data_IF_842789648408
#
_entry.id   IF_842789648408
#
_cell.length_a   1.000
_cell.length_b   1.000
_cell.length_c   1.000
_cell.angle_alpha   90.00
_cell.angle_beta   90.00
_cell.angle_gamma   90.00
#
_symmetry.space_group_name_H-M   'P 1'
#
loop_
_entity.id
_entity.type
_entity.pdbx_description
1 polymer ?
#
# COMPACT_ATOMS: atom_id res chain seq x y z
N UNK A 1 -2.57 20.41 -12.01
CA UNK A 1 -1.44 20.28 -11.10
C UNK A 1 -0.71 21.34 -11.56
N UNK A 2 -0.51 22.05 -10.36
CA UNK A 2 0.73 23.26 -9.92
C UNK A 2 2.20 22.52 -10.34
N UNK A 3 2.98 23.12 -11.22
CA UNK A 3 4.37 22.86 -11.73
C UNK A 3 5.06 23.31 -10.60
N UNK A 4 5.83 22.11 -9.61
CA UNK A 4 6.63 22.68 -8.53
C UNK A 4 7.89 22.86 -9.15
N UNK A 5 8.19 22.63 -10.03
CA UNK A 5 9.69 23.26 -10.96
C UNK A 5 9.41 24.79 -11.33
N UNK A 6 8.54 25.19 -11.82
CA UNK A 6 8.14 26.85 -11.92
C UNK A 6 7.53 27.63 -11.13
N UNK A 7 7.52 26.63 -10.02
CA UNK A 7 7.43 27.01 -8.48
C UNK A 7 8.52 27.50 -8.11
N UNK A 8 9.82 26.75 -8.20
CA UNK A 8 10.78 26.77 -7.52
C UNK A 8 11.76 27.47 -8.79
N UNK A 9 11.54 27.93 -10.14
CA UNK A 9 12.46 28.29 -11.27
C UNK A 9 13.21 27.62 -11.46
N UNK A 10 13.49 26.15 -11.17
CA UNK A 10 14.20 25.06 -11.70
C UNK A 10 14.00 23.77 -12.63
N UNK A 11 15.41 23.36 -13.17
CA UNK A 11 14.83 22.17 -13.90
C UNK A 11 14.68 21.22 -13.95
N UNK A 12 13.88 20.21 -14.50
CA UNK A 12 13.14 18.91 -13.72
C UNK A 12 13.88 17.92 -13.72
N UNK A 13 14.94 18.08 -14.32
CA UNK A 13 16.10 17.74 -13.89
C UNK A 13 17.27 17.41 -13.23
N UNK A 14 17.05 18.75 -12.25
CA UNK A 14 17.71 19.04 -10.88
C UNK A 14 18.11 18.12 -10.42
N UNK A 15 19.03 18.15 -9.62
CA UNK A 15 19.47 17.82 -8.44
C UNK A 15 18.75 17.71 -7.32
N UNK A 16 18.65 16.81 -6.11
CA UNK A 16 17.92 16.54 -5.12
C UNK A 16 18.59 17.79 -4.15
N UNK A 17 20.03 18.16 -4.17
CA UNK A 17 20.76 18.95 -3.42
C UNK A 17 20.04 20.42 -3.91
N UNK A 18 20.36 20.86 -6.09
CA UNK A 18 19.54 21.89 -5.96
C UNK A 18 17.98 22.48 -5.94
N UNK A 19 17.18 21.16 -5.61
CA UNK A 19 16.06 21.54 -5.63
C UNK A 19 15.77 22.06 -3.78
N UNK A 20 16.53 21.35 -3.13
CA UNK A 20 16.53 21.83 -1.48
C UNK A 20 17.17 22.83 -1.34
N UNK A 21 18.40 23.60 -2.24
CA UNK A 21 18.98 25.11 -1.99
C UNK A 21 17.78 25.84 -2.91
N UNK A 22 17.30 25.71 -3.96
CA UNK A 22 16.20 26.54 -4.20
C UNK A 22 14.96 26.78 -3.97
N UNK A 23 14.50 25.62 -3.13
CA UNK A 23 13.56 25.90 -1.78
C UNK A 23 14.19 26.18 -0.69
N UNK A 24 14.85 26.49 -0.01
CA UNK A 24 15.66 27.30 1.24
C UNK A 24 15.64 28.86 0.54
N UNK A 25 16.03 29.11 -0.70
CA UNK A 25 15.83 30.65 -1.32
C UNK A 25 14.92 30.79 -1.40
N UNK A 26 13.69 30.20 -2.12
CA UNK A 26 12.40 30.55 -1.85
C UNK A 26 11.63 30.78 -0.97
N UNK A 27 12.00 29.84 0.34
CA UNK A 27 10.92 29.72 1.16
C UNK A 27 10.39 31.07 1.80
N UNK A 28 10.84 32.40 1.57
CA UNK A 28 10.32 33.63 1.91
C UNK A 28 9.02 33.88 1.09
N UNK A 29 8.68 33.16 -0.25
CA UNK A 29 7.78 33.52 -0.93
C UNK A 29 6.91 32.38 -1.00
N UNK A 30 7.26 31.08 -0.29
CA UNK A 30 5.97 29.97 -0.34
C UNK A 30 5.32 29.82 0.57
N UNK A 31 4.20 29.25 0.58
CA UNK A 31 3.08 29.25 1.52
C UNK A 31 3.49 27.86 2.53
N UNK A 32 3.15 27.64 3.49
CA UNK A 32 3.46 26.22 4.30
C UNK A 32 3.13 24.98 3.21
N UNK A 33 2.08 24.96 2.84
CA UNK A 33 1.63 23.49 1.28
C UNK A 33 2.86 23.74 0.40
N UNK A 34 3.28 24.53 -0.28
CA UNK A 34 4.20 24.64 -0.93
C UNK A 34 4.90 24.06 -0.88
N UNK A 35 5.93 24.39 0.25
CA UNK A 35 6.91 24.09 0.90
C UNK A 35 7.08 22.68 1.05
N UNK A 36 5.66 22.40 1.92
CA UNK A 36 5.48 20.54 2.53
C UNK A 36 5.53 19.96 0.85
N UNK A 37 4.73 21.00 0.04
CA UNK A 37 4.67 19.86 -1.56
C UNK A 37 6.17 19.36 -2.29
N UNK A 38 6.89 20.61 -2.05
CA UNK A 38 8.14 20.48 -2.73
C UNK A 38 8.96 19.20 -2.20
N UNK A 39 8.98 19.43 -0.39
CA UNK A 39 9.37 18.20 0.50
C UNK A 39 9.48 16.80 -0.11
N UNK A 40 7.99 16.77 0.11
CA UNK A 40 7.17 15.31 -0.25
C UNK A 40 7.03 14.83 -1.53
N UNK A 41 6.81 16.04 -2.48
CA UNK A 41 6.66 15.34 -3.80
C UNK A 41 7.98 15.18 -5.01
N UNK A 42 9.01 16.34 -4.98
CA UNK A 42 10.56 16.49 -5.38
C UNK A 42 11.50 16.06 -4.85
N UNK A 43 11.49 16.17 -3.22
CA UNK A 43 12.80 15.16 -2.80
C UNK A 43 12.74 14.44 -2.64
N UNK A 44 11.32 13.41 -2.74
CA UNK A 44 11.44 12.14 -2.40
C UNK A 44 12.01 11.48 -3.90
N UNK A 45 12.90 10.66 -4.25
CA UNK A 45 12.91 10.27 -5.69
C UNK A 45 12.09 9.51 -6.49
N UNK A 46 11.26 8.62 -5.84
CA UNK A 46 10.55 7.59 -6.34
C UNK A 46 9.05 8.70 -6.51
N UNK A 47 8.86 9.61 -6.00
CA UNK A 47 7.56 10.03 -5.32
C UNK A 47 7.85 11.29 -7.31
N UNK A 48 9.11 11.54 -6.98
CA UNK A 48 9.14 13.39 -8.06
C UNK A 48 9.36 12.29 -9.82
N UNK A 49 9.55 10.77 -9.34
CA UNK A 49 9.32 10.08 -11.15
C UNK A 49 7.94 9.71 -11.06
N UNK A 50 6.76 9.96 -10.29
CA UNK A 50 5.42 9.53 -10.45
C UNK A 50 4.74 11.09 -10.98
N UNK A 51 5.46 12.01 -10.16
CA UNK A 51 5.11 13.19 -10.24
C UNK A 51 5.44 13.96 -11.81
N UNK A 52 6.94 14.14 -11.86
CA UNK A 52 7.29 14.03 -13.66
C UNK A 52 6.51 13.35 -14.51
N UNK A 53 6.09 11.87 -14.34
CA UNK A 53 5.23 11.42 -15.28
C UNK A 53 3.87 11.70 -15.89
N UNK A 54 2.91 12.30 -14.16
CA UNK A 54 1.98 12.98 -14.67
C UNK A 54 2.10 14.67 -15.30
N UNK A 55 3.03 15.12 -14.30
CA UNK A 55 3.05 16.66 -15.36
C UNK A 55 3.24 16.44 -16.59
N UNK A 56 4.07 15.71 -17.27
CA UNK A 56 4.30 15.87 -18.93
C UNK A 56 2.71 14.95 -19.61
N UNK A 57 2.06 14.65 -18.32
CA UNK A 57 0.84 13.81 -19.28
C UNK A 57 -0.06 15.52 -18.99
N UNK A 58 0.15 16.16 -18.05
CA UNK A 58 -0.80 17.20 -18.11
C UNK A 58 -0.22 18.54 -18.95
N UNK A 59 1.30 18.42 -18.57
CA UNK A 59 2.14 19.83 -19.02
C UNK A 59 2.62 19.38 -19.92
N UNK A 60 2.83 18.88 -21.46
CA UNK A 60 3.99 18.09 -22.15
C UNK A 60 4.90 19.47 -22.50
N UNK A 61 4.28 20.46 -22.68
CA UNK A 61 4.77 21.89 -23.32
C UNK A 61 5.97 22.11 -22.85
N UNK A 62 5.75 22.05 -21.50
CA UNK A 62 7.27 22.44 -20.10
C UNK A 62 8.38 21.48 -20.30
N UNK A 63 8.36 20.21 -20.90
CA UNK A 63 8.93 19.42 -21.30
C UNK A 63 10.19 19.60 -22.75
N UNK A 64 8.94 19.65 -23.66
CA UNK A 64 9.34 20.12 -24.71
C UNK A 64 10.65 21.64 -24.49
N UNK A 65 10.19 22.50 -23.95
CA UNK A 65 10.87 23.86 -23.89
C UNK A 65 12.02 24.07 -23.05
N UNK A 66 12.68 22.68 -22.71
CA UNK A 66 13.77 22.33 -22.03
C UNK A 66 15.01 21.65 -23.37
N UNK A 67 13.85 21.06 -24.03
CA UNK A 67 15.12 20.41 -25.18
C UNK A 67 15.84 20.96 -26.00
N UNK A 68 14.90 22.73 -26.49
CA UNK A 68 15.32 23.11 -27.67
C UNK A 68 15.72 24.43 -27.38
N UNK A 69 17.61 24.10 -27.15
CA UNK A 69 18.38 25.16 -27.19
C UNK A 69 18.15 26.81 -26.45
N UNK A 70 19.31 26.99 -25.57
CA UNK A 70 19.91 27.76 -25.62
C UNK A 70 19.00 29.45 -25.26
N UNK A 71 18.23 29.35 -24.60
CA UNK A 71 17.85 30.63 -24.12
C UNK A 71 17.79 30.80 -22.73
N UNK A 72 18.02 31.99 -21.54
CA UNK A 72 17.73 31.72 -20.08
C UNK A 72 16.55 32.49 -20.49
N UNK A 73 15.10 31.77 -20.56
CA UNK A 73 14.16 32.96 -19.89
C UNK A 73 12.87 31.48 -19.61
N UNK A 74 13.09 31.20 -18.57
CA UNK A 74 12.34 30.32 -17.56
C UNK A 74 11.00 31.61 -16.82
N UNK A 75 11.32 32.57 -17.45
CA UNK A 75 10.70 33.62 -16.53
C UNK A 75 9.05 33.98 -17.46
N UNK A 76 8.64 33.48 -17.90
CA UNK A 76 7.05 33.77 -17.95
C UNK A 76 6.54 33.58 -16.10
N UNK A 77 6.54 34.42 -15.76
CA UNK A 77 6.02 34.69 -13.96
C UNK A 77 4.76 34.37 -14.16
N UNK A 78 5.00 32.81 -13.17
CA UNK A 78 4.59 32.17 -12.65
C UNK A 78 3.50 32.39 -11.74
N UNK A 79 2.72 32.91 -11.81
CA UNK A 79 1.65 32.84 -10.71
C UNK A 79 0.90 32.14 -10.37
N UNK A 80 0.86 31.22 -8.91
CA UNK A 80 0.38 29.94 -9.17
C UNK A 80 -1.19 30.40 -8.92
N UNK A 81 -1.99 29.70 -9.63
CA UNK A 81 -3.35 30.12 -9.22
C UNK A 81 -3.81 28.77 -8.66
N UNK A 82 -4.18 29.50 -7.59
CA UNK A 82 -4.39 28.67 -6.62
C UNK A 82 -5.40 27.34 -6.62
N UNK A 83 -6.53 27.79 -7.56
CA UNK A 83 -7.32 26.57 -8.11
C UNK A 83 -6.24 25.53 -8.82
N UNK A 84 -5.04 25.22 -9.67
CA UNK A 84 -4.87 24.24 -9.71
C UNK A 84 -4.13 23.41 -8.54
N UNK A 85 -4.97 22.54 -8.43
CA UNK A 85 -4.33 21.65 -6.94
C UNK A 85 -3.32 20.90 -7.20
N UNK A 86 -2.16 20.70 -6.11
CA UNK A 86 -0.84 20.12 -6.47
C UNK A 86 -1.22 18.58 -7.01
N UNK A 87 -0.14 17.48 -7.31
CA UNK A 87 -0.62 16.14 -7.42
C UNK A 87 -0.91 15.79 -5.25
N UNK A 88 -1.67 15.05 -5.59
CA UNK A 88 -2.19 14.49 -4.50
C UNK A 88 -2.08 13.23 -4.31
N UNK A 89 -1.65 12.52 -3.08
CA UNK A 89 -1.25 10.65 -3.70
C UNK A 89 -2.68 10.26 -3.63
N UNK A 90 -3.11 9.34 -4.43
CA UNK A 90 -4.24 8.34 -4.63
C UNK A 90 -4.26 6.97 -3.23
N UNK A 91 -4.43 7.07 -1.86
CA UNK A 91 -4.50 6.39 -1.06
C UNK A 91 -5.82 5.67 -0.82
N UNK A 92 -5.64 4.37 -0.32
CA UNK A 92 -6.40 3.85 0.79
C UNK A 92 -6.22 4.36 1.93
N UNK A 93 -7.55 4.32 3.04
CA UNK A 93 -7.63 5.23 3.78
C UNK A 93 -7.34 4.20 5.26
N UNK A 94 -5.61 4.99 5.79
CA UNK A 94 -5.05 4.39 6.61
C UNK A 94 -5.00 3.33 7.96
N UNK A 95 -6.77 4.24 8.15
CA UNK A 95 -7.37 3.95 9.45
C UNK A 95 -8.18 2.69 8.88
N UNK A 96 -8.90 3.07 8.13
CA UNK A 96 -9.99 1.46 7.31
C UNK A 96 -8.70 0.25 7.21
N UNK A 97 -7.54 0.76 6.95
CA UNK A 97 -6.60 -0.62 6.28
C UNK A 97 -6.36 -1.52 7.62
N UNK A 98 -6.18 -0.50 8.96
CA UNK A 98 -5.64 -1.23 10.25
C UNK A 98 -7.24 -1.83 10.79
N UNK A 99 -8.05 -1.19 10.85
CA UNK A 99 -9.29 -1.84 11.14
C UNK A 99 -9.50 -3.47 9.76
N UNK A 100 -9.21 -3.39 9.22
CA UNK A 100 -9.72 -4.66 8.44
C UNK A 100 -8.36 -6.02 8.69
N UNK A 101 -7.15 -5.08 8.91
CA UNK A 101 -5.90 -6.25 9.46
C UNK A 101 -6.26 -6.59 10.60
N UNK A 102 -6.70 -5.91 11.43
CA UNK A 102 -7.86 -6.83 12.55
C UNK A 102 -8.83 -7.42 12.88
N UNK A 103 -9.53 -6.89 11.44
CA UNK A 103 -10.99 -7.67 11.79
C UNK A 103 -11.15 -9.11 10.97
N UNK A 104 -10.26 -9.10 10.39
CA UNK A 104 -10.36 -9.74 8.97
C UNK A 104 -8.83 -11.00 9.03
N UNK A 105 -7.76 -10.13 9.10
CA UNK A 105 -6.32 -11.01 8.66
C UNK A 105 -5.38 -9.76 8.41
N UNK A 106 -4.25 -9.79 9.15
CA UNK A 106 -2.84 -8.86 8.45
C UNK A 106 -2.49 -9.17 7.46
N UNK A 107 -2.86 -10.17 6.85
CA UNK A 107 -2.31 -10.43 5.16
C UNK A 107 -2.98 -9.27 4.26
N UNK A 108 -4.43 -8.64 4.57
CA UNK A 108 -5.63 -7.67 3.99
C UNK A 108 -4.24 -6.37 4.31
N UNK A 109 -4.03 -6.21 5.50
CA UNK A 109 -3.54 -4.87 6.02
C UNK A 109 -2.51 -4.70 5.45
N UNK A 110 -1.40 -5.67 5.66
CA UNK A 110 -0.36 -5.60 5.19
C UNK A 110 -0.50 -5.20 3.85
N UNK A 111 -1.00 -5.69 2.46
CA UNK A 111 -1.23 -5.72 1.47
C UNK A 111 -1.72 -4.12 0.78
N UNK A 112 -2.68 -4.23 1.77
CA UNK A 112 -3.03 -2.53 1.44
C UNK A 112 -2.19 -1.66 1.70
N UNK A 113 -1.48 -1.74 3.04
CA UNK A 113 -0.29 -0.63 2.92
C UNK A 113 0.73 -0.56 2.31
N UNK A 114 1.12 -2.00 1.93
CA UNK A 114 2.05 -1.93 0.69
C UNK A 114 1.68 -1.27 -0.58
N UNK A 115 0.43 -1.21 -1.08
CA UNK A 115 -0.56 -0.68 -2.48
C UNK A 115 -0.26 1.02 -1.73
N UNK A 116 -0.32 1.42 -0.86
CA UNK A 116 -0.10 3.00 -0.77
C UNK A 116 1.01 3.50 -0.18
N UNK A 117 2.23 2.81 -0.11
CA UNK A 117 3.82 2.95 0.00
C UNK A 117 4.28 2.50 -1.02
N UNK A 118 3.67 1.91 -2.12
CA UNK A 118 4.50 1.87 -3.35
C UNK A 118 3.44 3.40 -3.76
N UNK A 119 2.37 3.65 -3.33
CA UNK A 119 2.29 5.39 -3.90
C UNK A 119 3.00 6.34 -3.70
N UNK A 120 3.12 6.16 -2.32
CA UNK A 120 4.44 7.28 -1.51
C UNK A 120 5.62 7.31 -2.17
N UNK A 121 5.92 6.66 -3.10
CA UNK A 121 7.31 5.73 -3.93
C UNK A 121 8.41 5.29 -2.63
N UNK A 122 8.05 4.84 -1.37
CA UNK A 122 8.25 4.15 -0.22
C UNK A 122 8.23 2.53 -1.03
N UNK A 123 9.35 2.17 -1.95
CA UNK A 123 9.28 0.88 -2.04
C UNK A 123 9.98 0.00 -1.14
N UNK A 124 10.72 0.62 -0.18
CA UNK A 124 11.32 -0.45 1.08
C UNK A 124 10.66 -0.99 1.84
N UNK A 125 9.26 0.09 2.23
CA UNK A 125 7.89 0.14 3.22
C UNK A 125 7.36 -0.54 2.61
N UNK A 126 7.07 -0.56 1.44
CA UNK A 126 5.71 -1.05 0.42
C UNK A 126 6.74 -2.79 0.39
N UNK A 127 8.10 -3.27 0.14
CA UNK A 127 8.67 -4.52 0.25
C UNK A 127 8.00 -5.19 1.64
N UNK A 128 8.58 -4.13 2.99
CA UNK A 128 8.82 -4.84 3.97
C UNK A 128 7.31 -5.43 4.21
N UNK A 129 6.02 -4.78 4.19
CA UNK A 129 4.63 -5.26 4.38
C UNK A 129 4.35 -6.37 3.04
N UNK A 130 4.78 -6.42 2.25
CA UNK A 130 5.02 -7.79 1.03
C UNK A 130 5.30 -8.84 2.08
N UNK A 131 6.63 -8.71 2.60
CA UNK A 131 6.84 -9.95 3.51
C UNK A 131 6.14 -10.50 4.34
N UNK A 132 5.27 -9.79 5.54
CA UNK A 132 4.33 -9.96 6.13
C UNK A 132 3.30 -10.63 5.14
N UNK A 133 2.65 -10.35 4.01
CA UNK A 133 2.18 -11.01 3.14
C UNK A 133 2.07 -12.15 3.06
N UNK A 134 3.30 -12.44 2.65
CA UNK A 134 4.04 -13.68 2.36
C UNK A 134 4.25 -14.65 3.17
N UNK A 135 4.72 -14.22 4.44
CA UNK A 135 4.60 -14.66 5.59
C UNK A 135 3.38 -15.52 6.33
N UNK A 136 2.45 -14.41 6.01
CA UNK A 136 1.32 -14.95 6.64
C UNK A 136 0.60 -16.08 5.56
N UNK A 137 0.75 -16.44 4.54
CA UNK A 137 0.46 -16.95 3.78
C UNK A 137 0.70 -18.80 3.93
N UNK A 138 2.35 -18.13 3.83
CA UNK A 138 3.48 -19.37 4.49
C UNK A 138 2.71 -20.46 5.67
N UNK A 139 2.44 -19.36 6.64
CA UNK A 139 2.04 -19.57 7.70
C UNK A 139 0.59 -20.58 7.86
N UNK A 140 -0.08 -19.80 7.06
CA UNK A 140 -1.64 -20.28 7.14
C UNK A 140 -1.45 -21.89 6.60
N UNK A 141 -0.42 -21.83 5.07
CA UNK A 141 -0.29 -22.67 4.77
C UNK A 141 -0.28 -23.97 5.64
N UNK A 142 1.13 -23.83 6.16
CA UNK A 142 2.03 -24.28 7.19
C UNK A 142 1.31 -24.99 8.31
N UNK A 143 -0.15 -24.22 8.93
CA UNK A 143 -0.92 -24.75 9.40
C UNK A 143 -2.01 -25.20 9.34
N UNK A 144 -2.37 -25.22 8.07
CA UNK A 144 -3.41 -26.30 7.45
C UNK A 144 -2.81 -27.72 7.45
N UNK A 145 -1.21 -27.66 7.29
CA UNK A 145 -0.74 -29.37 6.97
C UNK A 145 -0.66 -29.86 8.27
N UNK A 146 -0.04 -28.98 9.10
CA UNK A 146 0.08 -28.96 10.42
C UNK A 146 -1.44 -29.77 11.10
N UNK A 147 -2.55 -29.09 10.90
CA UNK A 147 -3.98 -29.40 11.12
C UNK A 147 -4.04 -30.78 10.29
N UNK A 148 -3.93 -30.65 9.62
CA UNK A 148 -4.83 -31.67 8.73
C UNK A 148 -4.22 -33.07 8.37
N UNK A 149 -2.07 -32.93 8.45
CA UNK A 149 -1.46 -34.16 8.78
C UNK A 149 -1.06 -34.62 10.13
N UNK A 150 -1.02 -33.44 11.31
CA UNK A 150 -0.31 -33.67 12.21
C UNK A 150 -1.17 -33.78 13.44
N UNK A 151 -2.64 -33.30 13.33
CA UNK A 151 -3.70 -33.32 14.04
C UNK A 151 -3.71 -32.22 14.66
N UNK A 152 -2.40 -31.09 14.63
CA UNK A 152 -1.91 -30.20 15.58
C UNK A 152 -2.92 -28.63 15.07
N UNK A 153 -3.42 -27.86 16.11
CA UNK A 153 -4.71 -27.06 15.95
C UNK A 153 -3.82 -25.96 16.33
N UNK A 154 -3.69 -24.52 15.39
CA UNK A 154 -3.28 -23.41 15.81
C UNK A 154 -4.67 -22.79 16.26
N UNK A 155 -4.22 -22.05 17.62
CA UNK A 155 -5.11 -21.42 18.48
C UNK A 155 -5.62 -20.22 17.53
N UNK A 156 -7.18 -20.25 17.76
CA UNK A 156 -7.43 -18.61 16.54
C UNK A 156 -7.17 -17.40 17.22
N UNK A 157 -6.78 -17.52 17.85
CA UNK A 157 -5.61 -15.95 18.57
C UNK A 157 -4.54 -15.77 18.07
N UNK A 158 -4.34 -16.60 17.64
CA UNK A 158 -2.57 -16.80 17.43
C UNK A 158 -3.05 -15.38 15.63
N UNK A 159 -3.82 -15.25 14.92
CA UNK A 159 -4.80 -14.52 13.79
C UNK A 159 -3.79 -12.98 14.47
N UNK A 160 -4.72 -12.69 15.57
CA UNK A 160 -5.20 -11.80 16.34
C UNK A 160 -3.56 -10.94 16.67
N UNK A 161 -2.95 -11.64 17.08
CA UNK A 161 -1.32 -11.58 17.90
C UNK A 161 -0.42 -11.10 16.57
N UNK A 162 -0.57 -12.51 15.43
CA UNK A 162 0.55 -11.59 14.12
C UNK A 162 -0.15 -9.97 14.13
N UNK A 163 -1.63 -9.61 13.90
CA UNK A 163 -2.38 -8.83 13.51
C UNK A 163 -1.50 -7.24 14.00
N UNK A 164 -0.94 -7.74 15.80
CA UNK A 164 -1.21 -6.80 16.49
C UNK A 164 0.51 -6.82 16.76
N UNK A 165 1.60 -7.54 16.37
CA UNK A 165 2.89 -7.47 16.02
C UNK A 165 2.93 -7.22 14.57
N UNK A 166 2.71 -6.94 13.41
CA UNK A 166 2.29 -6.13 12.15
C UNK A 166 1.68 -4.75 12.65
N UNK A 167 0.80 -4.17 13.04
CA UNK A 167 0.48 -3.13 13.61
C UNK A 167 1.81 -2.57 13.87
N UNK A 168 2.10 -2.57 15.41
CA UNK A 168 3.09 -2.05 15.82
C UNK A 168 4.52 -2.01 14.98
N UNK A 169 4.75 -2.84 13.87
CA UNK A 169 6.39 -3.00 13.56
C UNK A 169 6.12 -2.03 12.28
N UNK A 170 5.21 -2.24 11.31
CA UNK A 170 4.90 -1.59 9.94
C UNK A 170 3.64 -1.01 9.89
N UNK A 171 2.66 -1.39 10.30
CA UNK A 171 1.02 -0.89 9.81
C UNK A 171 1.02 0.58 11.01
N UNK A 172 1.17 1.15 11.85
CA UNK A 172 1.43 2.41 12.52
C UNK A 172 2.19 3.48 11.73
N UNK A 173 3.23 3.17 10.82
CA UNK A 173 4.33 3.85 10.14
C UNK A 173 3.80 4.67 9.30
N UNK A 174 2.64 4.05 8.71
CA UNK A 174 2.19 5.05 7.30
C UNK A 174 0.82 5.75 7.82
N UNK A 175 0.13 5.37 9.48
CA UNK A 175 -0.28 6.82 9.81
C UNK A 175 0.65 7.89 10.12
N UNK A 176 1.70 7.38 11.11
CA UNK A 176 2.60 8.35 11.53
C UNK A 176 3.10 9.04 10.33
N UNK A 177 3.59 8.81 9.14
CA UNK A 177 4.27 9.58 7.86
C UNK A 177 3.31 10.39 7.13
N UNK A 178 1.63 10.01 7.07
CA UNK A 178 0.77 10.90 6.62
C UNK A 178 1.00 11.88 7.61
N UNK A 179 0.75 11.89 8.85
CA UNK A 179 0.00 12.98 10.34
C UNK A 179 1.81 13.65 10.35
N UNK A 180 2.70 13.29 9.94
CA UNK A 180 4.08 14.42 9.57
C UNK A 180 4.27 14.81 8.44
N UNK A 181 4.11 14.38 7.16
CA UNK A 181 4.67 14.70 5.67
C UNK A 181 3.34 15.28 4.84
N UNK A 182 1.91 14.64 5.42
CA UNK A 182 1.23 14.85 4.17
C UNK A 182 -0.62 15.61 4.59
N UNK A 183 -0.57 15.60 5.70
CA UNK A 183 -1.84 15.40 6.76
C UNK A 183 -2.63 14.32 6.57
N UNK A 184 -4.17 14.61 6.18
CA UNK A 184 -5.05 14.34 5.40
C UNK A 184 -5.53 14.89 4.11
N UNK A 185 -4.39 15.12 3.28
CA UNK A 185 -4.41 15.71 1.94
C UNK A 185 -3.87 14.61 0.65
N UNK A 186 -4.82 13.76 0.81
CA UNK A 186 -4.93 12.66 0.16
C UNK A 186 -6.12 12.20 -0.77
N UNK A 187 -5.79 12.11 -2.06
CA UNK A 187 -7.24 11.45 -2.75
C UNK A 187 -7.16 10.23 -2.40
N UNK A 188 -8.61 9.75 -1.93
CA UNK A 188 -9.11 8.33 -1.56
C UNK A 188 -9.23 7.48 -2.97
N UNK A 189 -8.97 5.86 -2.76
CA UNK A 189 -9.26 5.42 -3.29
C UNK A 189 -10.35 4.56 -3.47
N UNK A 190 -10.94 4.12 -4.30
CA UNK A 190 -12.28 3.48 -4.17
C UNK A 190 -12.17 2.01 -4.20
N UNK A 191 -13.23 1.71 -2.84
CA UNK A 191 -12.91 0.27 -2.19
C UNK A 191 -13.38 -0.99 -3.29
N UNK A 192 -13.59 -0.89 -4.07
CA UNK A 192 -14.93 -1.93 -4.72
C UNK A 192 -14.04 -2.69 -4.98
N UNK A 193 -12.51 -2.48 -5.70
CA UNK A 193 -12.09 -3.50 -6.45
C UNK A 193 -11.20 -4.17 -5.14
N UNK A 194 -11.34 -3.70 -3.97
CA UNK A 194 -10.49 -4.25 -2.92
C UNK A 194 -11.85 -5.60 -2.27
N UNK A 195 -12.71 -5.10 -1.79
CA UNK A 195 -13.82 -5.98 -1.64
C UNK A 195 -14.02 -7.43 -2.22
N UNK A 196 -13.79 -6.93 -3.53
CA UNK A 196 -13.98 -7.93 -5.01
C UNK A 196 -12.61 -8.77 -4.25
N UNK A 197 -11.60 -8.70 -4.19
CA UNK A 197 -10.13 -9.24 -4.19
C UNK A 197 -10.34 -10.02 -2.62
N UNK A 198 -10.52 -9.36 -1.94
CA UNK A 198 -11.40 -10.25 -0.52
C UNK A 198 -12.14 -11.00 -0.47
N UNK A 199 -12.91 -11.14 -1.29
CA UNK A 199 -14.07 -12.28 -0.94
C UNK A 199 -13.33 -13.34 -2.06
N UNK A 200 -12.58 -12.68 -3.43
CA UNK A 200 -12.10 -14.43 -4.04
C UNK A 200 -10.59 -14.71 -3.14
N UNK A 201 -10.07 -13.90 -2.62
CA UNK A 201 -9.47 -14.77 -1.67
C UNK A 201 -9.70 -15.47 -0.92
N UNK A 202 -10.62 -15.10 -0.08
CA UNK A 202 -11.71 -16.26 0.99
C UNK A 202 -11.90 -17.24 0.12
N UNK A 203 -12.31 -17.46 -1.08
CA UNK A 203 -13.08 -18.40 -2.04
C UNK A 203 -11.76 -19.17 -2.01
N UNK A 204 -10.98 -18.60 -2.66
CA UNK A 204 -9.66 -19.33 -3.12
C UNK A 204 -9.15 -19.92 -2.22
N UNK A 205 -8.67 -19.11 -0.44
CA UNK A 205 -8.40 -20.14 0.43
C UNK A 205 -9.30 -21.55 1.00
N UNK A 206 -10.81 -21.57 0.85
CA UNK A 206 -11.43 -22.56 0.78
C UNK A 206 -11.57 -23.14 0.12
N UNK A 207 -11.11 -23.52 -1.33
CA UNK A 207 -11.16 -24.25 -2.54
C UNK A 207 -9.39 -25.02 -1.99
N UNK A 208 -8.63 -24.50 -1.69
CA UNK A 208 -7.17 -24.50 -1.61
C UNK A 208 -7.25 -25.41 -0.39
N UNK A 209 -7.92 -25.14 1.05
CA UNK A 209 -8.13 -25.75 1.95
C UNK A 209 -8.52 -27.04 1.93
N UNK A 210 -10.10 -27.51 0.87
CA UNK A 210 -10.87 -28.49 1.10
C UNK A 210 -10.41 -29.03 -0.66
N UNK A 211 -9.58 -28.77 -1.25
CA UNK A 211 -8.64 -29.45 -2.00
C UNK A 211 -7.76 -30.67 -1.03
N UNK A 212 -6.60 -29.66 -0.38
CA UNK A 212 -5.89 -30.07 0.53
C UNK A 212 -6.36 -31.50 1.27
N UNK A 213 -7.54 -31.04 1.43
CA UNK A 213 -8.21 -32.06 2.38
C UNK A 213 -8.81 -33.25 1.76
N UNK A 214 -9.21 -33.61 0.62
CA UNK A 214 -10.01 -34.02 -0.29
C UNK A 214 -8.37 -35.33 -0.62
N UNK A 215 -7.49 -33.80 -1.19
CA UNK A 215 -6.42 -34.92 -1.07
C UNK A 215 -5.37 -36.00 -0.49
N UNK A 216 -5.66 -35.28 0.73
CA UNK A 216 -4.53 -35.91 1.44
C UNK A 216 -5.41 -37.42 2.08
N UNK A 217 -7.03 -36.88 2.14
CA UNK A 217 -7.98 -38.10 2.45
C UNK A 217 -8.25 -38.87 1.54
N UNK A 218 -7.83 -38.89 -0.23
CA UNK A 218 -7.54 -40.10 -0.76
C UNK A 218 -6.23 -41.05 -0.69
N UNK A 219 -5.08 -40.16 -0.22
CA UNK A 219 -3.88 -40.58 0.41
C UNK A 219 -3.60 -41.43 1.20
N UNK A 220 -5.10 -40.93 2.40
CA UNK A 220 -5.13 -42.11 3.94
C UNK A 220 -4.10 -40.98 4.59
N UNK A 221 -3.46 -39.96 4.39
CA UNK A 221 -2.61 -39.03 5.10
C UNK A 221 -3.22 -38.26 6.44
N UNK A 222 -4.75 -38.40 6.40
CA UNK A 222 -5.23 -37.57 7.17
C UNK A 222 -4.89 -37.85 8.68
N UNK A 223 -4.61 -37.27 9.84
CA UNK A 223 -4.79 -37.38 10.58
C UNK A 223 -6.16 -37.79 11.06
N UNK A 224 -6.16 -39.06 12.40
CA UNK A 224 -7.20 -39.74 13.16
C UNK A 224 -8.10 -38.56 13.34
N UNK A 225 -8.07 -37.60 14.52
CA UNK A 225 -8.75 -36.46 15.34
C UNK A 225 -9.46 -35.74 13.90
N UNK A 226 -8.81 -35.59 12.67
CA UNK A 226 -9.97 -34.60 11.67
C UNK A 226 -10.55 -35.66 10.49
N UNK A 227 -10.16 -37.05 10.87
CA UNK A 227 -11.08 -37.92 10.36
C UNK A 227 -12.38 -37.74 11.28
N UNK A 228 -11.92 -38.38 12.15
CA UNK A 228 -13.26 -38.34 13.44
C UNK A 228 -14.31 -36.73 12.96
N UNK A 229 -13.68 -35.42 13.07
CA UNK A 229 -14.27 -34.22 12.78
C UNK A 229 -15.13 -34.16 12.09
N UNK A 230 -14.64 -34.82 10.69
CA UNK A 230 -15.44 -34.88 10.02
C UNK A 230 -16.40 -36.17 9.49
N UNK A 231 -16.23 -37.16 9.92
CA UNK A 231 -17.32 -37.77 10.90
C UNK A 231 -18.51 -37.09 11.76
N UNK A 232 -17.95 -36.83 12.87
CA UNK A 232 -18.99 -36.34 13.43
C UNK A 232 -19.84 -34.93 12.85
N UNK A 233 -19.48 -34.28 11.92
CA UNK A 233 -19.65 -32.94 11.12
C UNK A 233 -20.82 -33.36 10.16
N UNK A 234 -20.66 -34.78 9.53
CA UNK A 234 -21.26 -35.32 8.82
C UNK A 234 -22.56 -36.03 9.66
N UNK A 235 -22.56 -36.47 10.01
CA UNK A 235 -23.28 -37.03 11.54
C UNK A 235 -24.47 -35.93 11.62
N UNK A 236 -24.40 -34.28 12.31
CA UNK A 236 -24.69 -33.85 12.59
C UNK A 236 -25.56 -32.55 11.24
N UNK A 237 -24.79 -32.66 10.23
CA UNK A 237 -25.86 -32.73 9.16
C UNK A 237 -26.74 -33.40 8.59
N UNK A 238 -26.44 -34.93 8.91
CA UNK A 238 -27.59 -35.63 8.08
C UNK A 238 -28.75 -35.63 9.64
N UNK A 239 -28.34 -35.22 10.72
CA UNK A 239 -29.70 -35.30 11.62
C UNK A 239 -30.75 -34.05 11.76
N UNK A 240 -29.93 -33.06 10.93
CA UNK A 240 -30.48 -31.41 10.58
C UNK A 240 -31.44 -31.25 9.20
N UNK A 241 -31.42 -32.36 8.64
CA UNK A 241 -32.68 -32.58 7.27
C UNK A 241 -33.67 -33.45 8.13
#
# INVERSE_FOLDING_TARGET
>A
MINLYQLLQIAPDSSATEIQQALEQSRHRLNPKEIQAVESWLLVPEVRTRYNAQLRQKQPAFFQSQTSTIQPNVQAAFKPNHEQGYYTPKLYNPTIIVVLAILLSPLIGAWLCAINWRELGNREAANQNMSVVYGVLLFGLASALLYLIGGIEIPLYAGSLISLAWYFTFGKKQQDFLRQEAGDDYARKPWGKVVLWIIAGAIIYLIVFYALLFLLGIADLLHPNVVADLQNAIAEANQAQ
#
